data_IF_330276560515
#
_entry.id   IF_330276560515
#
_cell.length_a   1.000
_cell.length_b   1.000
_cell.length_c   1.000
_cell.angle_alpha   90.00
_cell.angle_beta   90.00
_cell.angle_gamma   90.00
#
_symmetry.space_group_name_H-M   'P 1'
#
loop_
_entity.id
_entity.type
_entity.pdbx_description
1 polymer ?
#
# COMPACT_ATOMS: atom_id res chain seq x y z
N UNK A 1 45.60 -15.65 -8.52
CA UNK A 1 44.41 -15.91 -7.65
C UNK A 1 42.90 -14.73 -8.19
N UNK A 2 42.48 -15.11 -9.45
CA UNK A 2 41.25 -14.69 -9.61
C UNK A 2 40.17 -14.35 -8.36
N UNK A 3 39.93 -13.50 -7.87
CA UNK A 3 38.97 -12.83 -7.15
C UNK A 3 37.51 -13.31 -7.71
N UNK A 4 36.51 -14.36 -7.77
CA UNK A 4 35.76 -14.67 -8.55
C UNK A 4 34.84 -13.26 -8.48
N UNK A 5 34.20 -12.62 -9.48
CA UNK A 5 33.34 -11.68 -9.76
C UNK A 5 31.86 -12.11 -8.69
N UNK A 6 31.39 -12.05 -7.68
CA UNK A 6 30.05 -11.44 -7.13
C UNK A 6 29.69 -11.15 -8.49
N UNK A 7 28.46 -12.09 -8.55
CA UNK A 7 27.47 -11.88 -9.41
C UNK A 7 26.46 -11.09 -8.73
N UNK A 8 26.30 -10.10 -8.52
CA UNK A 8 25.29 -8.85 -7.88
C UNK A 8 24.40 -8.58 -9.04
N UNK A 9 23.27 -9.16 -8.64
CA UNK A 9 21.87 -8.22 -9.47
C UNK A 9 21.16 -7.67 -8.67
N UNK A 10 21.02 -6.53 -9.05
CA UNK A 10 20.37 -4.82 -8.24
C UNK A 10 18.68 -4.84 -9.22
N UNK A 11 17.79 -5.09 -8.60
CA UNK A 11 16.36 -4.97 -8.65
C UNK A 11 16.45 -3.32 -8.05
N UNK A 12 16.20 -2.57 -8.89
CA UNK A 12 15.36 -0.91 -8.61
C UNK A 12 13.68 -1.46 -8.67
N UNK A 13 13.35 -1.08 -7.08
CA UNK A 13 11.96 -0.47 -6.97
C UNK A 13 11.56 0.64 -7.02
N UNK A 14 11.52 1.42 -7.86
CA UNK A 14 11.60 2.58 -7.44
C UNK A 14 12.96 3.34 -6.82
N UNK A 15 12.91 4.13 -5.64
CA UNK A 15 13.74 4.41 -4.84
C UNK A 15 14.51 3.49 -4.00
N UNK A 16 14.56 2.42 -4.04
CA UNK A 16 14.97 1.47 -3.47
C UNK A 16 15.80 0.29 -4.34
N UNK A 17 16.42 -0.07 -4.53
CA UNK A 17 17.73 -0.73 -4.71
C UNK A 17 17.78 -2.23 -3.70
N UNK A 18 17.55 -3.39 -4.41
CA UNK A 18 17.52 -4.60 -3.72
C UNK A 18 18.74 -5.25 -4.28
N UNK A 19 19.61 -5.31 -3.66
CA UNK A 19 20.83 -5.80 -3.74
C UNK A 19 20.93 -7.56 -3.51
N UNK A 20 20.85 -8.40 -4.81
CA UNK A 20 21.22 -9.80 -4.10
C UNK A 20 22.60 -9.99 -4.63
N UNK A 21 23.87 -10.08 -3.70
CA UNK A 21 24.68 -10.93 -3.18
C UNK A 21 24.35 -12.82 -3.59
N UNK A 22 23.99 -13.40 -4.53
CA UNK A 22 24.13 -14.80 -4.69
C UNK A 22 24.70 -15.23 -5.77
N UNK A 23 25.21 -16.46 -6.16
CA UNK A 23 25.90 -16.97 -7.16
C UNK A 23 24.62 -17.88 -7.56
N UNK A 24 23.40 -17.70 -7.36
CA UNK A 24 22.17 -18.68 -7.51
C UNK A 24 21.33 -17.61 -7.99
N UNK A 25 20.07 -18.15 -8.49
CA UNK A 25 19.00 -17.52 -9.10
C UNK A 25 18.00 -17.41 -7.83
N UNK A 26 17.77 -16.58 -7.65
CA UNK A 26 16.20 -15.91 -6.16
C UNK A 26 15.16 -16.64 -6.65
N UNK A 27 14.79 -17.30 -5.93
CA UNK A 27 13.36 -17.93 -6.19
C UNK A 27 12.27 -17.08 -5.64
N UNK A 28 10.98 -17.06 -6.34
CA UNK A 28 10.41 -16.04 -6.36
C UNK A 28 9.67 -16.30 -4.77
N UNK A 29 9.49 -16.79 -4.39
CA UNK A 29 9.56 -17.57 -2.46
C UNK A 29 10.06 -16.11 -1.75
N UNK A 30 11.40 -15.92 -1.80
CA UNK A 30 12.36 -14.86 -1.26
C UNK A 30 11.97 -13.38 -1.57
N UNK A 31 11.64 -13.27 -2.49
CA UNK A 31 11.32 -12.24 -3.27
C UNK A 31 10.04 -11.55 -2.78
N UNK A 32 9.06 -12.62 -2.35
CA UNK A 32 7.74 -11.95 -2.21
C UNK A 32 7.77 -12.37 -0.92
N UNK A 33 8.76 -12.74 -0.07
CA UNK A 33 8.62 -12.66 1.34
C UNK A 33 9.75 -11.39 1.67
N UNK A 34 10.45 -10.42 0.84
CA UNK A 34 11.35 -9.59 0.74
C UNK A 34 10.22 -8.60 0.39
N UNK A 35 9.20 -8.38 -0.66
CA UNK A 35 8.44 -7.39 -0.97
C UNK A 35 7.41 -7.38 0.34
N UNK A 36 6.99 -8.67 1.09
CA UNK A 36 6.17 -8.63 2.16
C UNK A 36 6.75 -7.31 3.10
N UNK A 37 8.15 -7.95 3.49
CA UNK A 37 8.53 -7.04 4.76
C UNK A 37 8.65 -5.83 4.62
N UNK A 38 9.44 -5.08 3.29
CA UNK A 38 9.27 -3.98 3.06
C UNK A 38 7.77 -3.05 2.83
N UNK A 39 7.13 -3.81 2.48
CA UNK A 39 5.51 -3.45 2.65
C UNK A 39 5.03 -3.12 3.81
N UNK A 40 5.10 -4.27 4.54
CA UNK A 40 5.14 -3.73 6.40
C UNK A 40 5.17 -3.09 7.13
N UNK A 41 6.77 -2.81 6.69
CA UNK A 41 7.21 -1.35 7.04
C UNK A 41 6.44 -0.23 6.62
N UNK A 42 6.84 0.00 5.18
CA UNK A 42 6.15 1.34 4.55
C UNK A 42 5.10 1.40 4.67
N UNK A 43 3.98 0.49 4.78
CA UNK A 43 2.82 0.99 5.39
C UNK A 43 1.81 0.63 6.54
N UNK A 44 2.99 0.13 7.17
CA UNK A 44 2.50 0.69 8.55
C UNK A 44 2.94 2.03 9.11
N UNK A 45 4.23 2.57 8.35
CA UNK A 45 4.60 4.23 8.65
C UNK A 45 3.53 5.37 7.64
N UNK A 46 3.16 4.74 6.59
CA UNK A 46 2.36 5.73 5.96
C UNK A 46 0.59 5.23 6.58
N UNK A 47 0.41 4.02 7.07
CA UNK A 47 -1.02 4.20 8.10
C UNK A 47 -0.56 4.88 9.51
N UNK A 48 0.69 5.27 10.21
CA UNK A 48 0.54 6.36 11.39
C UNK A 48 0.16 7.79 11.04
N UNK A 49 1.17 7.97 9.55
CA UNK A 49 1.02 9.53 8.84
C UNK A 49 -0.91 9.70 8.82
N UNK A 50 -1.50 8.89 7.67
CA UNK A 50 -2.86 9.04 7.58
C UNK A 50 -3.83 9.01 8.39
N UNK A 51 -3.28 7.98 9.59
CA UNK A 51 -4.35 7.97 10.58
C UNK A 51 -4.59 9.22 11.50
N UNK A 52 -3.59 9.69 11.35
CA UNK A 52 -3.38 11.32 12.11
C UNK A 52 -4.34 12.29 11.71
N UNK A 53 -5.33 12.14 10.71
CA UNK A 53 -6.28 12.83 10.22
C UNK A 53 -7.80 12.34 11.08
N UNK A 54 -7.70 11.19 11.43
CA UNK A 54 -8.84 10.35 11.40
C UNK A 54 -8.87 10.64 12.99
N UNK A 55 -8.15 10.97 13.91
CA UNK A 55 -7.97 11.25 14.93
C UNK A 55 -9.36 12.05 15.84
N UNK A 56 -9.54 13.20 14.95
CA UNK A 56 -10.76 14.07 15.52
C UNK A 56 -11.94 13.31 15.20
N UNK A 57 -12.19 12.28 14.45
CA UNK A 57 -13.12 11.75 13.98
C UNK A 57 -13.45 10.19 14.90
N UNK A 58 -12.77 9.86 15.95
CA UNK A 58 -12.74 9.14 17.12
C UNK A 58 -12.50 7.56 16.48
N UNK A 59 -12.34 7.50 15.21
CA UNK A 59 -11.97 6.55 14.54
C UNK A 59 -10.45 5.61 15.32
N UNK A 60 -10.66 4.37 15.91
CA UNK A 60 -9.83 3.27 16.57
C UNK A 60 -8.61 3.13 15.14
N UNK A 61 -7.32 3.47 15.82
CA UNK A 61 -6.50 2.83 14.69
C UNK A 61 -6.26 1.62 14.53
N UNK A 62 -6.74 1.13 12.75
CA UNK A 62 -7.06 -0.31 12.51
C UNK A 62 -5.83 -1.25 12.69
N UNK A 63 -5.83 -2.36 12.88
CA UNK A 63 -4.92 -3.33 12.22
C UNK A 63 -4.48 -3.26 10.75
N UNK A 64 -3.48 -3.76 10.02
CA UNK A 64 -2.69 -4.00 8.94
C UNK A 64 -2.28 -5.36 8.58
N UNK A 65 -2.91 -5.76 7.91
CA UNK A 65 -2.83 -6.87 6.95
C UNK A 65 -2.27 -6.68 5.38
N UNK A 66 -1.66 -7.26 5.14
CA UNK A 66 -0.82 -7.43 3.27
C UNK A 66 -1.57 -8.48 2.69
N UNK A 67 -1.87 -8.66 1.79
CA UNK A 67 -2.50 -9.70 0.93
C UNK A 67 -2.35 -9.36 -0.46
N UNK A 68 -2.12 -10.43 -1.35
CA UNK A 68 -2.37 -10.66 -3.03
C UNK A 68 -3.53 -10.65 -3.52
N UNK A 69 -4.18 -9.14 -3.71
CA UNK A 69 -5.28 -9.11 -4.12
C UNK A 69 -5.76 -8.68 -5.81
N UNK A 70 -6.76 -9.73 -6.42
CA UNK A 70 -6.88 -9.36 -8.28
C UNK A 70 -7.63 -8.14 -8.15
N UNK A 71 -9.00 -7.95 -7.56
CA UNK A 71 -9.53 -6.64 -7.95
C UNK A 71 -9.60 -5.88 -7.04
N UNK A 72 -8.76 -5.36 -5.81
CA UNK A 72 -9.12 -3.93 -5.04
C UNK A 72 -7.70 -3.97 -4.75
N UNK A 73 -7.61 -2.17 -4.49
CA UNK A 73 -6.13 -2.46 -4.05
C UNK A 73 -6.20 -2.24 -2.20
N UNK A 74 -7.12 -2.47 -1.98
CA UNK A 74 -7.43 -2.45 -0.22
C UNK A 74 -8.87 -2.91 0.22
N UNK A 75 -9.56 -3.30 1.44
CA UNK A 75 -10.48 -3.50 1.61
C UNK A 75 -10.59 -3.11 3.59
N UNK A 76 -11.73 -2.40 3.83
CA UNK A 76 -11.42 -2.55 5.65
C UNK A 76 -12.52 -3.44 5.60
N UNK A 77 -12.26 -3.70 6.94
CA UNK A 77 -13.20 -4.45 7.57
C UNK A 77 -13.73 -4.20 9.04
N UNK A 78 -15.01 -3.41 8.75
CA UNK A 78 -15.41 -2.48 10.38
C UNK A 78 -15.17 -3.01 11.69
N UNK A 79 -16.24 -4.18 11.86
CA UNK A 79 -16.40 -5.01 12.92
C UNK A 79 -14.81 -5.30 13.38
N UNK A 80 -13.87 -5.71 12.33
CA UNK A 80 -12.74 -6.37 13.18
C UNK A 80 -11.58 -5.11 13.54
N UNK A 81 -12.15 -3.76 13.05
CA UNK A 81 -10.96 -2.76 13.02
C UNK A 81 -9.79 -3.09 12.71
N UNK A 82 -9.52 -3.43 11.41
CA UNK A 82 -8.79 -4.20 10.04
C UNK A 82 -8.74 -3.72 9.27
N UNK A 83 -8.05 -3.18 8.39
CA UNK A 83 -7.62 -3.00 6.63
C UNK A 83 -6.44 -4.05 6.24
N UNK A 84 -7.08 -4.35 5.36
CA UNK A 84 -6.24 -5.05 4.74
C UNK A 84 -5.36 -4.44 2.93
N UNK A 85 -4.42 -4.19 2.83
CA UNK A 85 -4.01 -3.66 1.62
C UNK A 85 -2.90 -4.55 0.64
N UNK A 86 -3.30 -4.60 -0.51
CA UNK A 86 -2.91 -5.49 -1.40
C UNK A 86 -1.21 -4.60 -2.10
N UNK A 87 -0.73 -5.96 -2.12
CA UNK A 87 0.99 -6.00 -1.98
C UNK A 87 1.15 -5.50 -3.30
N UNK A 88 1.03 -5.33 -4.01
CA UNK A 88 1.07 -4.87 -5.28
C UNK A 88 1.19 -2.86 -4.84
N UNK A 89 0.76 -2.63 -3.95
CA UNK A 89 1.20 -1.24 -3.94
C UNK A 89 2.28 -0.64 -3.32
N UNK A 90 3.22 -1.92 -2.81
CA UNK A 90 4.53 -1.40 -2.72
C UNK A 90 5.68 -0.82 -3.84
N UNK A 91 5.07 -1.20 -5.14
CA UNK A 91 5.04 -0.65 -6.48
C UNK A 91 4.39 0.49 -6.92
N UNK A 92 3.97 1.47 -5.97
CA UNK A 92 3.31 2.60 -6.58
C UNK A 92 3.72 3.33 -5.91
N UNK A 93 3.85 4.82 -5.88
CA UNK A 93 4.20 6.39 -5.68
C UNK A 93 3.56 6.18 -3.93
N UNK A 94 4.63 6.77 -3.15
CA UNK A 94 4.00 6.84 -1.78
C UNK A 94 2.63 7.34 -1.46
N UNK A 95 2.37 8.81 -2.31
CA UNK A 95 1.06 9.26 -2.58
C UNK A 95 0.10 8.24 -2.68
N UNK A 96 0.15 6.93 -3.59
CA UNK A 96 -1.39 6.40 -4.06
C UNK A 96 -0.92 5.07 -2.65
N UNK A 97 -0.26 5.23 -2.26
CA UNK A 97 -0.52 4.07 -0.70
C UNK A 97 -1.02 5.07 0.08
N UNK A 98 -0.90 6.53 0.64
CA UNK A 98 -1.56 7.41 1.69
C UNK A 98 -3.28 7.71 0.78
N UNK A 99 -3.30 7.27 -0.81
CA UNK A 99 -4.55 7.58 -0.79
C UNK A 99 -5.71 6.51 -1.00
N UNK A 100 -5.08 5.06 -1.08
CA UNK A 100 -5.59 3.77 -0.63
C UNK A 100 -6.00 3.85 1.19
N UNK A 101 -4.93 3.94 1.92
CA UNK A 101 -5.05 4.29 3.42
C UNK A 101 -6.11 5.13 3.34
N UNK A 102 -6.14 6.28 3.30
CA UNK A 102 -7.54 7.24 3.50
C UNK A 102 -8.38 6.56 3.17
N UNK A 103 -8.70 6.11 2.06
CA UNK A 103 -10.00 5.30 1.64
C UNK A 103 -10.25 4.63 2.05
N UNK A 104 -9.67 3.48 2.58
CA UNK A 104 -10.55 2.20 3.91
C UNK A 104 -10.66 2.91 5.52
N UNK A 105 -9.71 4.11 5.79
CA UNK A 105 -10.23 4.33 6.56
C UNK A 105 -11.38 5.64 7.32
N UNK A 106 -11.53 5.70 5.52
CA UNK A 106 -12.75 6.72 5.26
C UNK A 106 -14.10 5.57 5.71
N UNK A 107 -13.53 4.37 5.71
CA UNK A 107 -14.82 3.10 5.59
C UNK A 107 -15.31 3.16 7.08
N UNK A 108 -14.49 3.17 7.85
CA UNK A 108 -14.82 3.25 9.37
C UNK A 108 -15.86 4.90 9.73
N UNK A 109 -16.02 5.64 8.72
CA UNK A 109 -17.35 6.21 8.94
C UNK A 109 -18.32 6.19 8.01
N UNK A 110 -17.88 5.76 7.13
CA UNK A 110 -18.91 5.92 5.89
C UNK A 110 -18.74 4.86 5.09
N UNK A 111 -19.95 3.47 5.11
CA UNK A 111 -19.39 2.73 4.54
C UNK A 111 -19.79 2.61 2.95
N UNK A 112 -20.77 3.63 2.35
CA UNK A 112 -20.30 3.67 1.00
C UNK A 112 -19.77 5.00 0.54
N UNK A 113 -19.52 4.97 -0.81
CA UNK A 113 -18.63 6.48 -1.19
C UNK A 113 -19.79 7.30 -1.34
N UNK A 114 -20.46 8.15 -0.56
CA UNK A 114 -21.43 9.00 -0.94
C UNK A 114 -20.95 10.67 -0.49
N UNK A 115 -22.00 11.35 -0.12
CA UNK A 115 -21.23 12.73 -0.45
C UNK A 115 -20.24 12.80 1.14
N UNK A 116 -20.45 12.04 2.16
CA UNK A 116 -19.76 12.45 3.52
C UNK A 116 -18.86 11.35 3.34
N UNK A 117 -18.05 10.52 2.43
CA UNK A 117 -16.98 9.83 2.47
C UNK A 117 -16.13 10.57 1.13
N UNK A 118 -16.79 11.33 -0.10
CA UNK A 118 -16.24 11.96 -0.75
C UNK A 118 -15.70 13.56 0.19
N UNK A 119 -16.59 14.27 0.83
CA UNK A 119 -16.12 15.15 1.59
C UNK A 119 -14.49 14.64 2.48
N UNK A 120 -14.81 13.78 3.09
CA UNK A 120 -13.74 13.13 3.86
C UNK A 120 -12.62 12.97 3.39
N UNK A 121 -12.38 12.34 1.94
CA UNK A 121 -11.69 12.25 1.39
C UNK A 121 -10.67 12.94 0.77
N UNK A 122 -11.73 14.21 0.49
CA UNK A 122 -11.11 15.58 -0.24
C UNK A 122 -10.24 16.09 0.86
N UNK A 123 -10.93 16.50 1.88
CA UNK A 123 -10.23 17.36 3.22
C UNK A 123 -8.98 15.96 3.45
N UNK A 124 -8.79 15.30 3.15
CA UNK A 124 -7.59 13.96 3.74
C UNK A 124 -6.45 14.30 2.44
N UNK A 125 -7.54 13.86 0.73
CA UNK A 125 -6.40 13.72 -0.19
C UNK A 125 -6.80 14.59 -1.00
N UNK A 126 -6.65 15.80 -0.90
CA UNK A 126 -7.31 16.39 -2.24
C UNK A 126 -7.48 16.34 -3.50
N UNK A 127 -6.45 16.03 -3.92
CA UNK A 127 -6.22 15.25 -5.46
C UNK A 127 -6.75 13.90 -5.15
N UNK A 128 -6.92 13.14 -4.63
CA UNK A 128 -7.81 11.76 -4.68
C UNK A 128 -7.92 11.15 -6.01
N UNK A 129 -8.75 12.25 -6.99
CA UNK A 129 -9.26 11.66 -8.16
C UNK A 129 -8.61 11.57 -9.27
N UNK A 130 -7.10 12.41 -9.28
CA UNK A 130 -6.23 12.35 -10.03
C UNK A 130 -5.07 10.53 -10.03
N UNK A 131 -5.03 10.66 -8.11
CA UNK A 131 -4.65 9.20 -8.32
C UNK A 131 -5.68 8.09 -8.39
N UNK A 132 -6.51 8.13 -8.28
CA UNK A 132 -7.66 7.13 -8.68
C UNK A 132 -7.31 6.79 -9.74
N UNK A 133 -7.43 7.95 -10.83
CA UNK A 133 -7.09 8.06 -12.60
C UNK A 133 -5.70 7.19 -12.65
N UNK A 134 -4.39 7.20 -11.97
CA UNK A 134 -3.28 6.74 -12.12
C UNK A 134 -3.34 5.39 -11.06
N UNK A 135 -4.09 4.78 -10.68
CA UNK A 135 -3.66 3.72 -10.32
C UNK A 135 -4.77 2.66 -10.70
N UNK A 136 -5.50 3.08 -11.55
CA UNK A 136 -6.78 2.71 -12.02
C UNK A 136 -6.06 2.20 -13.58
N UNK A 137 -5.03 3.23 -14.11
CA UNK A 137 -4.35 3.07 -14.87
C UNK A 137 -3.33 1.84 -14.68
N UNK A 138 -2.40 1.54 -13.70
CA UNK A 138 -1.56 0.69 -13.33
C UNK A 138 -1.91 -0.89 -13.27
N UNK A 139 -3.37 -1.02 -12.09
CA UNK A 139 -3.74 -2.49 -12.15
C UNK A 139 -5.14 -2.97 -12.80
N UNK A 140 -6.04 -1.79 -13.35
CA UNK A 140 -7.18 -2.02 -13.76
C UNK A 140 -8.40 -1.43 -12.32
N UNK A 141 -9.60 -1.41 -13.15
CA UNK A 141 -10.80 -0.36 -12.48
C UNK A 141 -10.48 -1.00 -10.59
N UNK A 142 -11.06 0.09 -10.15
CA UNK A 142 -11.25 -0.01 -9.08
C UNK A 142 -12.78 0.05 -8.33
N UNK A 143 -13.47 -1.27 -8.08
CA UNK A 143 -15.37 -1.05 -7.82
C UNK A 143 -15.02 -0.21 -6.93
N UNK A 144 -16.32 0.83 -7.49
CA UNK A 144 -17.09 1.81 -6.33
C UNK A 144 -17.45 1.33 -5.41
#
# INVERSE_FOLDING_TARGET
>A
MEKGKLNQIEILIQDHIITFNQDQAIDHKTIDQFLRSQALKVFNERLCVMYKYFIPYNVKKPTLKIRKMKSRYGTCYYNDQKIILNLSLIQCKISHIDYVIAHELCHFLYPDHGKGFKALLSAVVPDWRDKKIELNKLFGRLPS
#
